data_IF_851279221018
#
_entry.id   IF_851279221018
#
_cell.length_a   1.000
_cell.length_b   1.000
_cell.length_c   1.000
_cell.angle_alpha   90.00
_cell.angle_beta   90.00
_cell.angle_gamma   90.00
#
_symmetry.space_group_name_H-M   'P 1'
#
loop_
_entity.id
_entity.type
_entity.pdbx_description
1 polymer ?
#
# COMPACT_ATOMS: atom_id res chain seq x y z
N UNK A 1 4.48 14.54 5.52
CA UNK A 1 3.19 12.89 5.34
C UNK A 1 2.32 13.95 4.87
N UNK A 2 1.42 15.06 3.93
CA UNK A 2 0.76 15.09 3.19
C UNK A 2 0.75 15.27 1.80
N UNK A 3 2.24 15.87 1.78
CA UNK A 3 3.15 15.78 0.72
C UNK A 3 3.47 14.66 -0.18
N UNK A 4 3.78 13.80 1.10
CA UNK A 4 4.18 12.61 0.20
C UNK A 4 3.13 11.57 0.06
N UNK A 5 1.44 11.90 0.48
CA UNK A 5 0.54 11.26 -0.20
C UNK A 5 -0.02 11.77 -1.14
N UNK A 6 -0.58 13.04 -1.21
CA UNK A 6 -0.41 13.65 -2.31
C UNK A 6 0.47 13.09 -3.49
N UNK A 7 1.69 12.58 -3.48
CA UNK A 7 2.50 11.79 -4.40
C UNK A 7 1.81 10.69 -4.91
N UNK A 8 1.24 9.39 -3.89
CA UNK A 8 0.73 8.15 -3.82
C UNK A 8 -0.56 8.80 -4.85
N UNK A 9 -1.25 9.81 -4.59
CA UNK A 9 -2.87 9.72 -5.16
C UNK A 9 -2.74 10.27 -6.95
N UNK A 10 -1.02 11.23 -7.30
CA UNK A 10 -1.03 11.50 -8.00
C UNK A 10 -0.30 9.69 -9.11
N UNK A 11 0.37 9.51 -8.32
CA UNK A 11 0.56 8.10 -8.94
C UNK A 11 -0.69 7.24 -9.41
N UNK A 12 -1.90 7.02 -7.90
CA UNK A 12 -3.35 6.75 -8.49
C UNK A 12 -3.54 7.15 -9.70
N UNK A 13 -3.64 8.35 -10.04
CA UNK A 13 -4.26 9.06 -11.07
C UNK A 13 -4.10 9.03 -12.14
N UNK A 14 -2.63 8.52 -11.94
CA UNK A 14 -1.86 7.74 -13.64
C UNK A 14 -2.18 6.67 -13.92
N UNK A 15 -2.06 5.59 -12.64
CA UNK A 15 -2.38 4.65 -12.67
C UNK A 15 -3.90 4.21 -13.31
N UNK A 16 -4.84 5.23 -13.12
CA UNK A 16 -6.33 4.88 -13.48
C UNK A 16 -6.38 5.51 -15.09
N UNK A 17 -5.35 6.56 -15.53
CA UNK A 17 -5.08 7.47 -16.38
C UNK A 17 -4.62 5.90 -17.86
N UNK A 18 -3.59 5.62 -17.48
CA UNK A 18 -2.95 4.83 -18.55
C UNK A 18 -3.39 2.95 -18.29
N UNK A 19 -3.82 2.78 -16.88
CA UNK A 19 -3.87 1.11 -17.33
C UNK A 19 -5.52 0.34 -17.32
N UNK A 20 -5.99 1.51 -17.89
CA UNK A 20 -7.26 0.91 -17.91
C UNK A 20 -7.72 -0.65 -18.79
N UNK A 21 -6.91 -0.99 -19.82
CA UNK A 21 -7.19 -2.08 -20.15
C UNK A 21 -7.03 -3.32 -18.74
N UNK A 22 -5.77 -3.30 -18.50
CA UNK A 22 -5.58 -4.23 -17.23
C UNK A 22 -6.60 -4.13 -15.95
N UNK A 23 -7.27 -2.92 -15.66
CA UNK A 23 -8.50 -2.71 -14.92
C UNK A 23 -9.93 -3.45 -15.88
N UNK A 24 -10.08 -3.29 -16.61
CA UNK A 24 -11.12 -3.89 -17.75
C UNK A 24 -10.72 -5.50 -17.84
N UNK A 25 -9.64 -5.84 -17.88
CA UNK A 25 -9.81 -7.20 -18.13
C UNK A 25 -9.31 -8.05 -16.97
N UNK A 26 -9.88 -7.31 -15.48
CA UNK A 26 -9.78 -7.75 -14.01
C UNK A 26 -8.75 -8.31 -13.65
N UNK A 27 -7.26 -8.26 -14.12
CA UNK A 27 -6.47 -8.43 -13.85
C UNK A 27 -5.75 -8.59 -12.45
N UNK A 28 -4.66 -9.53 -12.14
CA UNK A 28 -4.74 -10.11 -10.88
C UNK A 28 -3.63 -8.94 -9.78
N UNK A 29 -4.29 -8.92 -8.51
CA UNK A 29 -3.23 -7.62 -7.50
C UNK A 29 -1.96 -7.44 -7.87
N UNK A 30 -1.09 -8.78 -8.13
CA UNK A 30 0.64 -8.49 -8.29
C UNK A 30 0.81 -7.95 -9.97
N UNK A 31 -0.38 -8.06 -10.89
CA UNK A 31 0.03 -7.10 -12.11
C UNK A 31 0.00 -5.64 -11.91
N UNK A 32 -1.56 -5.33 -11.27
CA UNK A 32 -1.71 -3.84 -10.92
C UNK A 32 -0.74 -3.77 -9.86
N UNK A 33 -0.10 -4.26 -8.78
CA UNK A 33 0.74 -3.90 -8.12
C UNK A 33 1.93 -3.05 -8.49
N UNK A 34 2.74 -4.29 -9.45
CA UNK A 34 4.06 -3.80 -10.18
C UNK A 34 3.58 -2.44 -11.06
N UNK A 35 2.71 -2.31 -11.85
CA UNK A 35 2.11 -1.23 -12.38
C UNK A 35 1.78 0.09 -11.88
N UNK A 36 1.25 0.02 -10.44
CA UNK A 36 1.29 0.52 -9.73
C UNK A 36 2.49 1.24 -9.03
N UNK A 37 3.60 0.61 -8.79
CA UNK A 37 5.11 0.44 -8.15
C UNK A 37 5.78 1.41 -9.19
N UNK A 38 5.45 1.36 -10.62
CA UNK A 38 6.13 2.51 -11.86
C UNK A 38 5.99 3.39 -11.68
N UNK A 39 4.07 3.73 -11.33
CA UNK A 39 3.73 5.15 -11.29
C UNK A 39 4.24 5.90 -9.97
N UNK A 40 4.18 4.97 -8.83
CA UNK A 40 5.06 5.39 -7.50
C UNK A 40 6.43 6.23 -7.57
N UNK A 41 7.17 5.35 -8.53
CA UNK A 41 8.67 5.90 -8.94
C UNK A 41 8.93 7.01 -9.46
N UNK A 42 7.99 7.09 -10.41
CA UNK A 42 7.96 8.96 -10.79
C UNK A 42 7.48 9.93 -10.14
N UNK A 43 7.10 9.41 -9.37
CA UNK A 43 6.42 10.61 -8.32
C UNK A 43 7.60 11.00 -7.18
N UNK A 44 8.44 9.86 -6.81
CA UNK A 44 9.43 9.61 -5.75
C UNK A 44 11.19 9.98 -6.12
N UNK A 45 11.48 11.19 -6.89
CA UNK A 45 12.75 11.18 -7.16
C UNK A 45 13.68 11.26 -6.31
N UNK A 46 14.82 10.45 -6.46
CA UNK A 46 15.58 10.37 -5.61
C UNK A 46 15.44 8.87 -4.05
N UNK A 47 13.94 8.75 -4.26
CA UNK A 47 14.12 7.70 -3.52
C UNK A 47 13.82 6.02 -4.63
N UNK A 48 14.41 4.48 -4.17
CA UNK A 48 14.02 3.58 -4.61
C UNK A 48 12.16 3.25 -4.33
N UNK A 49 11.74 2.41 -5.91
CA UNK A 49 10.29 2.12 -5.38
C UNK A 49 10.46 0.26 -5.59
N UNK A 50 10.38 -0.40 -4.43
CA UNK A 50 10.76 -1.35 -5.17
C UNK A 50 9.60 -2.73 -4.38
N UNK A 51 9.08 -3.16 -5.31
CA UNK A 51 8.09 -4.41 -5.14
C UNK A 51 8.44 -5.89 -4.04
N UNK A 52 7.91 -6.02 -2.79
CA UNK A 52 8.03 -7.45 -2.22
C UNK A 52 9.82 -7.20 -1.88
N UNK A 53 10.24 -6.04 -1.14
CA UNK A 53 11.29 -5.66 -0.47
C UNK A 53 11.29 -5.81 0.76
N UNK A 54 11.87 -7.57 1.44
CA UNK A 54 11.96 -7.71 2.57
C UNK A 54 13.41 -7.37 3.23
N UNK A 55 14.50 -6.16 2.83
CA UNK A 55 15.73 -6.47 3.35
C UNK A 55 16.30 -5.46 3.86
N UNK A 56 17.15 -4.77 4.76
CA UNK A 56 17.70 -3.70 5.18
C UNK A 56 18.97 -4.08 5.03
N UNK A 57 20.03 -4.22 4.01
CA UNK A 57 21.67 -3.89 4.61
C UNK A 57 21.03 -5.94 4.05
N UNK A 58 22.17 -6.60 4.76
CA UNK A 58 22.10 -7.75 4.24
C UNK A 58 20.93 -8.57 5.38
N UNK A 59 20.37 -8.12 6.14
CA UNK A 59 19.26 -8.18 7.57
C UNK A 59 18.03 -7.97 6.61
N UNK A 60 16.80 -9.73 6.81
CA UNK A 60 15.73 -9.81 6.38
C UNK A 60 14.86 -8.84 7.38
N UNK A 61 13.45 -8.14 7.02
CA UNK A 61 12.46 -7.56 7.39
C UNK A 61 11.84 -8.35 8.38
N UNK A 62 12.08 -9.02 9.75
CA UNK A 62 11.00 -9.70 10.36
C UNK A 62 10.82 -9.51 11.45
N UNK A 63 9.32 -8.94 11.72
CA UNK A 63 8.55 -8.81 12.93
C UNK A 63 9.10 -9.72 14.07
N UNK A 64 9.02 -8.90 15.23
CA UNK A 64 9.14 -9.57 16.75
C UNK A 64 8.28 -10.38 16.68
N UNK A 65 8.92 -11.96 17.33
CA UNK A 65 7.91 -12.87 17.74
C UNK A 65 6.54 -12.14 18.70
N UNK A 66 5.21 -12.75 17.76
CA UNK A 66 4.29 -12.49 18.66
C UNK A 66 3.17 -11.10 18.57
N UNK A 67 3.92 -10.57 17.33
CA UNK A 67 3.47 -9.39 16.81
C UNK A 67 1.98 -9.94 15.95
N UNK A 68 1.14 -10.76 16.28
CA UNK A 68 -0.26 -10.89 15.68
C UNK A 68 -0.31 -10.98 14.24
N UNK A 69 0.55 -10.37 13.61
CA UNK A 69 0.38 -10.98 12.12
C UNK A 69 0.76 -12.42 11.63
N UNK A 70 -0.57 -13.15 11.59
CA UNK A 70 -0.50 -14.61 11.53
C UNK A 70 -0.57 -14.68 9.96
N UNK A 71 0.41 -15.06 9.29
CA UNK A 71 0.49 -16.67 8.60
C UNK A 71 1.04 -17.29 9.01
N UNK A 72 1.18 -18.35 9.53
CA UNK A 72 1.50 -19.47 10.49
C UNK A 72 2.93 -19.65 11.21
N UNK A 73 2.59 -19.65 12.44
CA UNK A 73 3.55 -20.28 13.51
C UNK A 73 4.54 -20.94 12.97
N UNK A 74 6.14 -20.89 13.34
CA UNK A 74 7.15 -21.56 13.87
C UNK A 74 8.53 -21.13 13.60
N UNK A 75 8.30 -20.17 12.67
CA UNK A 75 9.73 -18.77 12.31
C UNK A 75 9.78 -17.80 11.82
N UNK A 76 10.02 -16.82 12.69
CA UNK A 76 9.84 -15.17 12.29
C UNK A 76 9.87 -15.34 10.73
N UNK A 77 8.57 -15.02 10.28
CA UNK A 77 8.37 -14.55 8.55
C UNK A 77 8.69 -13.41 8.00
N UNK A 78 9.51 -13.35 7.11
CA UNK A 78 9.62 -12.13 6.56
C UNK A 78 8.58 -11.44 6.19
N UNK A 79 8.83 -10.21 6.75
CA UNK A 79 7.52 -9.56 5.94
C UNK A 79 7.64 -9.04 5.00
N UNK A 80 6.83 -9.05 3.47
CA UNK A 80 6.91 -8.63 2.40
C UNK A 80 5.53 -7.53 2.24
N UNK A 81 6.00 -5.90 2.00
CA UNK A 81 5.18 -5.30 2.01
C UNK A 81 4.92 -4.98 0.32
N UNK A 82 3.77 -4.80 0.13
CA UNK A 82 3.52 -4.63 -2.11
C UNK A 82 4.70 -3.76 -2.50
N UNK A 83 4.27 -2.78 -1.93
CA UNK A 83 5.24 -1.68 -2.41
C UNK A 83 5.74 -1.15 -1.63
N UNK A 84 7.24 -0.07 -1.50
CA UNK A 84 7.82 0.47 -0.93
C UNK A 84 8.67 1.82 -1.35
N UNK A 85 8.57 2.85 -0.86
CA UNK A 85 9.78 3.69 -0.86
C UNK A 85 10.65 3.81 0.10
N UNK A 86 11.87 3.83 -0.26
CA UNK A 86 12.92 3.83 0.46
C UNK A 86 14.49 4.08 0.22
N UNK A 87 15.42 4.09 0.75
CA UNK A 87 16.54 4.28 0.47
C UNK A 87 17.12 3.16 0.90
N UNK A 88 17.99 2.07 -0.09
CA UNK A 88 18.17 0.70 -0.06
C UNK A 88 19.48 0.97 0.55
N UNK A 89 19.62 -0.29 1.40
CA UNK A 89 21.01 -0.35 2.32
C UNK A 89 21.06 0.42 3.85
N UNK A 90 20.03 1.29 4.00
CA UNK A 90 20.21 2.40 5.15
C UNK A 90 18.77 2.36 5.60
N UNK A 91 18.59 2.78 7.25
CA UNK A 91 17.35 2.42 7.72
C UNK A 91 16.46 3.77 7.35
N UNK A 92 16.62 4.24 6.15
CA UNK A 92 15.65 5.28 5.73
C UNK A 92 14.48 4.94 5.16
N UNK A 93 13.18 4.47 5.54
CA UNK A 93 12.15 4.13 4.74
C UNK A 93 11.34 4.97 5.10
N UNK A 94 10.78 5.25 3.75
CA UNK A 94 8.98 6.42 3.76
C UNK A 94 7.90 5.99 4.06
N UNK A 95 7.42 4.66 2.87
CA UNK A 95 6.04 4.54 2.59
C UNK A 95 6.38 3.01 2.40
N UNK A 96 5.42 2.30 2.71
CA UNK A 96 5.16 1.51 2.45
C UNK A 96 3.24 1.31 2.07
N UNK A 97 2.85 0.37 1.06
CA UNK A 97 2.03 0.47 0.53
C UNK A 97 1.53 -0.81 0.21
N UNK A 98 0.15 -1.02 0.71
CA UNK A 98 -0.74 -2.74 0.37
C UNK A 98 -1.16 -2.52 -0.80
N UNK A 99 -1.82 -3.21 -1.51
CA UNK A 99 -2.87 -3.09 -2.88
C UNK A 99 -3.39 -4.09 -3.24
N UNK A 100 -5.10 -3.81 -2.67
CA UNK A 100 -6.06 -4.77 -2.84
C UNK A 100 -6.68 -4.89 -3.72
N UNK A 101 -7.72 -5.60 -4.80
CA UNK A 101 -8.39 -5.43 -5.43
C UNK A 101 -9.84 -5.29 -4.60
N UNK A 102 -10.94 -4.62 -4.96
CA UNK A 102 -11.95 -4.62 -4.55
C UNK A 102 -13.46 -5.95 -4.65
N UNK A 103 -13.47 -6.98 -5.68
CA UNK A 103 -13.32 -8.00 -6.10
C UNK A 103 -12.72 -9.33 -4.70
N UNK A 104 -12.07 -8.99 -3.90
CA UNK A 104 -10.70 -9.60 -3.03
C UNK A 104 -11.18 -9.84 -1.49
N UNK A 105 -12.23 -10.75 -1.39
CA UNK A 105 -13.03 -10.60 -0.41
C UNK A 105 -12.32 -10.73 0.89
N UNK A 106 -11.35 -11.37 0.75
CA UNK A 106 -10.55 -12.28 2.17
C UNK A 106 -10.37 -10.90 3.13
N UNK A 107 -10.44 -11.22 4.66
CA UNK A 107 -10.25 -10.38 5.26
C UNK A 107 -9.06 -9.15 5.42
N UNK A 108 -9.42 -7.87 5.80
CA UNK A 108 -8.17 -6.90 6.07
C UNK A 108 -7.45 -7.38 6.65
N UNK A 109 -7.61 -7.91 7.87
CA UNK A 109 -6.71 -7.63 9.34
C UNK A 109 -5.44 -7.96 9.22
N UNK A 110 -5.06 -8.92 8.04
CA UNK A 110 -3.62 -9.51 7.86
C UNK A 110 -2.98 -8.04 7.40
N UNK A 111 -2.98 -7.45 6.31
CA UNK A 111 -2.26 -6.43 5.80
C UNK A 111 -2.77 -4.93 6.72
N UNK A 112 -3.56 -4.89 7.66
CA UNK A 112 -3.66 -4.18 8.41
C UNK A 112 -2.80 -3.90 9.89
N UNK A 113 -2.57 -5.77 10.09
CA UNK A 113 -1.63 -5.92 11.52
C UNK A 113 0.03 -5.77 10.49
N UNK A 114 0.10 -6.15 9.47
CA UNK A 114 1.14 -6.09 8.42
C UNK A 114 1.76 -4.19 8.35
N UNK A 115 0.57 -3.45 8.31
CA UNK A 115 1.15 -1.89 7.97
C UNK A 115 1.16 -1.31 9.06
N UNK A 116 0.45 -1.82 10.29
CA UNK A 116 0.72 -1.45 11.67
C UNK A 116 2.20 -2.34 12.18
N UNK A 117 2.68 -3.32 11.95
CA UNK A 117 4.06 -3.64 12.76
C UNK A 117 5.55 -2.80 11.46
N UNK A 118 4.85 -2.63 10.27
CA UNK A 118 5.68 -1.83 9.35
C UNK A 118 6.28 -0.27 10.14
N UNK A 119 5.11 0.09 10.27
CA UNK A 119 4.80 1.58 11.06
C UNK A 119 5.27 1.63 12.41
N UNK A 120 5.39 0.68 13.10
CA UNK A 120 5.35 0.61 14.59
C UNK A 120 7.38 1.18 15.28
N UNK A 121 7.34 2.61 15.76
CA UNK A 121 8.82 3.25 15.87
C UNK A 121 9.45 2.02 16.85
N UNK A 122 8.84 1.41 17.35
CA UNK A 122 9.58 0.29 18.14
C UNK A 122 10.48 -0.59 17.30
N UNK A 123 9.84 -1.21 15.71
CA UNK A 123 11.25 -1.86 15.22
C UNK A 123 12.27 -1.18 14.50
N UNK A 124 13.38 -1.83 14.38
CA UNK A 124 14.74 -0.89 13.52
C UNK A 124 14.71 -0.40 11.94
N UNK A 125 13.36 -0.92 11.58
CA UNK A 125 13.16 -0.20 10.19
C UNK A 125 11.82 0.14 9.57
N UNK A 126 11.52 0.85 10.65
CA UNK A 126 10.15 1.37 11.06
C UNK A 126 9.86 2.14 9.11
N UNK A 127 9.07 2.18 8.25
CA UNK A 127 8.29 3.08 7.57
C UNK A 127 7.60 4.16 8.07
N UNK A 128 7.55 5.30 7.45
CA UNK A 128 7.69 6.65 8.44
C UNK A 128 5.70 7.23 8.07
N UNK A 129 5.39 5.73 7.06
CA UNK A 129 3.79 5.69 6.84
C UNK A 129 3.32 4.37 5.96
N UNK A 130 2.22 4.50 6.16
CA UNK A 130 1.57 2.88 5.58
C UNK A 130 0.14 3.47 5.30
N UNK A 131 0.20 2.54 4.02
CA UNK A 131 -0.82 3.12 2.96
C UNK A 131 -1.67 1.50 2.53
N UNK A 132 -2.74 1.46 3.11
CA UNK A 132 -3.70 0.49 2.27
C UNK A 132 -4.90 1.48 1.54
N UNK A 133 -4.62 0.42 0.39
CA UNK A 133 -5.54 0.93 -0.86
C UNK A 133 -6.43 -0.02 -1.38
N UNK A 134 -7.73 0.11 -1.76
CA UNK A 134 -8.52 -0.99 -2.29
C UNK A 134 -8.85 -0.57 -3.50
N UNK A 135 -8.78 -1.71 -4.88
CA UNK A 135 -8.61 -0.70 -6.04
C UNK A 135 -9.76 -1.18 -6.62
N UNK A 136 -10.94 -0.77 -7.41
CA UNK A 136 -12.34 -1.23 -8.00
C UNK A 136 -11.69 -0.77 -9.54
N UNK A 137 -12.55 -1.51 -10.40
CA UNK A 137 -12.33 -1.11 -11.89
C UNK A 137 -12.57 0.32 -12.04
N UNK A 138 -13.56 1.45 -11.64
CA UNK A 138 -13.40 2.67 -11.58
C UNK A 138 -12.98 3.34 -10.90
N UNK A 139 -12.08 3.35 -10.36
CA UNK A 139 -11.15 3.53 -8.91
C UNK A 139 -11.47 3.06 -7.63
N UNK A 140 -10.70 3.99 -6.55
CA UNK A 140 -10.39 3.52 -5.57
C UNK A 140 -11.46 3.36 -4.42
N UNK A 141 -12.27 1.88 -3.75
CA UNK A 141 -12.79 2.05 -3.26
C UNK A 141 -13.26 2.17 -1.87
N UNK A 142 -11.64 1.63 -1.42
CA UNK A 142 -11.02 1.98 0.07
C UNK A 142 -9.79 2.86 0.44
N UNK A 143 -9.22 3.56 1.03
CA UNK A 143 -7.60 3.66 1.79
C UNK A 143 -7.66 3.73 3.46
N UNK A 144 -6.87 2.86 3.87
CA UNK A 144 -6.56 3.77 4.85
C UNK A 144 -4.82 3.70 5.29
N UNK A 145 -4.63 4.93 6.01
CA UNK A 145 -3.43 5.81 6.84
C UNK A 145 -2.99 4.88 7.93
N UNK A 146 -1.80 4.22 7.91
CA UNK A 146 -0.74 4.27 8.80
C UNK A 146 0.65 4.92 9.04
N UNK A 147 0.53 5.28 10.93
CA UNK A 147 1.81 5.99 11.40
C UNK A 147 1.92 5.47 12.73
N UNK A 148 2.94 5.48 13.42
CA UNK A 148 3.06 5.19 14.55
C UNK A 148 2.83 3.54 15.16
N UNK A 149 2.54 3.01 14.00
CA UNK A 149 1.94 1.53 14.83
C UNK A 149 0.71 0.84 14.60
N UNK A 150 0.03 2.56 14.35
CA UNK A 150 -1.27 2.40 14.34
C UNK A 150 -2.48 3.07 13.05
N UNK A 151 -3.81 3.15 12.59
CA UNK A 151 -4.13 3.54 11.80
C UNK A 151 -4.38 4.84 12.30
N UNK A 152 -3.89 5.90 11.70
CA UNK A 152 -3.80 7.57 11.48
C UNK A 152 -5.66 7.74 10.92
N UNK A 153 -6.14 8.05 11.52
CA UNK A 153 -8.08 8.24 11.30
C UNK A 153 -7.87 9.63 10.80
N UNK A 154 -7.51 10.67 11.23
CA UNK A 154 -7.47 11.80 10.90
C UNK A 154 -7.01 11.50 9.83
N UNK A 155 -5.98 11.55 8.98
CA UNK A 155 -4.73 11.16 7.87
C UNK A 155 -5.74 10.54 7.16
N UNK A 156 -6.42 9.26 7.74
CA UNK A 156 -7.53 8.27 6.69
C UNK A 156 -8.45 8.99 6.14
N UNK A 157 -9.05 9.59 6.70
CA UNK A 157 -10.22 10.67 6.27
C UNK A 157 -10.09 12.03 4.91
N UNK A 158 -9.17 12.42 5.34
CA UNK A 158 -8.24 13.57 4.52
C UNK A 158 -7.92 13.27 3.23
N UNK A 159 -7.19 11.64 3.06
CA UNK A 159 -6.42 11.29 2.03
C UNK A 159 -7.83 10.37 1.47
N UNK A 160 -9.04 9.82 1.78
CA UNK A 160 -9.93 9.35 1.06
C UNK A 160 -10.64 10.66 0.46
N UNK A 161 -10.78 11.44 1.23
CA UNK A 161 -11.44 12.95 0.67
C UNK A 161 -10.42 13.55 -0.17
N UNK A 162 -9.22 13.19 -0.36
CA UNK A 162 -8.47 14.04 -1.45
C UNK A 162 -8.57 12.76 -3.05
N UNK A 163 -8.70 11.63 -2.49
CA UNK A 163 -8.86 10.70 -3.63
C UNK A 163 -10.29 11.21 -4.38
N UNK A 164 -11.24 11.34 -3.39
CA UNK A 164 -12.80 11.38 -4.05
C UNK A 164 -12.38 13.05 -4.65
N UNK A 165 -11.92 13.84 -4.49
CA UNK A 165 -12.13 15.83 -5.10
C UNK A 165 -11.12 15.15 -6.52
N UNK A 166 -9.55 13.91 -6.44
CA UNK A 166 -9.05 13.80 -7.63
C UNK A 166 -10.06 12.89 -8.92
N UNK A 167 -11.64 12.90 -8.37
CA UNK A 167 -11.96 12.00 -9.70
C UNK A 167 -11.92 10.89 -9.34
N UNK A 168 -11.04 9.82 -8.65
CA UNK A 168 -10.69 8.63 -8.19
C UNK A 168 -11.64 7.66 -7.42
N UNK A 169 -12.63 8.48 -6.94
CA UNK A 169 -13.69 7.34 -6.44
C UNK A 169 -14.31 6.69 -6.83
N UNK A 170 -14.19 5.50 -6.70
CA UNK A 170 -14.47 4.15 -7.26
C UNK A 170 -16.17 4.43 -7.36
N UNK A 171 -16.88 4.49 -8.12
CA UNK A 171 -18.42 4.09 -8.94
C UNK A 171 -19.10 2.49 -8.12
N UNK A 172 -19.88 2.83 -7.60
CA UNK A 172 -20.88 1.42 -7.16
C UNK A 172 -21.24 1.41 -8.21
N UNK A 173 -21.24 0.21 -8.90
CA UNK A 173 -21.51 -0.54 -10.12
C UNK A 173 -22.99 -1.08 -9.10
N UNK A 174 -24.22 -0.31 -9.09
CA UNK A 174 -25.26 -1.08 -9.16
C UNK A 174 -25.47 -1.69 -10.25
N UNK A 175 -25.46 -3.22 -10.04
CA UNK A 175 -25.42 -4.00 -10.97
C UNK A 175 -26.38 -4.40 -11.64
N UNK A 176 -26.26 -3.91 -12.89
CA UNK A 176 -26.49 -4.68 -14.14
C UNK A 176 -26.71 -5.90 -14.45
N UNK A 177 -28.00 -6.75 -13.68
CA UNK A 177 -28.17 -8.07 -13.58
C UNK A 177 -28.35 -7.96 -15.33
N UNK A 178 -27.80 -9.35 -15.77
CA UNK A 178 -28.17 -10.35 -17.13
C UNK A 178 -27.65 -11.28 -16.32
#
# INVERSE_FOLDING_TARGET
MQTELNKVIAAVQEFYAQETFLLERDLGERTLTHRLAVYVERQFPGWQVDCNYDRLGERTLRLPRGSGSSTDDHLGKSIYPDIVVHQRDIPNNLLAIELRKDSNHQPLEHDQRKLQALTDPNVWFAYAMGVLVIVGRHGVSFSEIYAGGAIDSTTSRWFAARIRESGLAGRRDDGAQH
#
